data_IF_504796377614
#
_entry.id   IF_504796377614
#
_cell.length_a   1.000
_cell.length_b   1.000
_cell.length_c   1.000
_cell.angle_alpha   90.00
_cell.angle_beta   90.00
_cell.angle_gamma   90.00
#
_symmetry.space_group_name_H-M   'P 1'
#
loop_
_entity.id
_entity.type
_entity.pdbx_description
1 polymer ?
#
# COMPACT_ATOMS: atom_id res chain seq x y z
N UNK A 1 75.19 36.65 64.00
CA UNK A 1 74.56 36.45 62.32
C UNK A 1 75.08 35.49 61.75
N UNK A 2 74.40 33.55 61.56
CA UNK A 2 74.61 32.70 60.86
C UNK A 2 73.86 33.33 59.63
N UNK A 3 74.84 34.32 58.59
CA UNK A 3 73.75 34.65 57.42
C UNK A 3 73.13 32.98 57.32
N UNK A 4 71.71 33.18 56.58
CA UNK A 4 71.12 32.27 55.86
C UNK A 4 71.59 31.30 55.11
N UNK A 5 72.68 30.90 54.92
CA UNK A 5 73.51 29.83 54.18
C UNK A 5 71.70 29.11 53.51
N UNK A 6 71.86 29.31 52.31
CA UNK A 6 70.86 28.87 51.65
C UNK A 6 70.11 27.62 52.16
N UNK A 7 68.83 27.53 52.84
CA UNK A 7 68.74 26.77 53.56
C UNK A 7 68.46 25.67 53.31
N UNK A 8 68.38 25.34 51.96
CA UNK A 8 68.12 24.14 50.94
C UNK A 8 69.72 24.09 49.98
N UNK A 9 70.47 23.31 49.78
CA UNK A 9 71.84 23.09 48.93
C UNK A 9 71.43 23.00 47.34
N UNK A 10 71.87 23.06 46.13
CA UNK A 10 70.86 22.71 44.59
C UNK A 10 72.50 22.04 44.12
N UNK A 11 72.14 21.12 43.07
CA UNK A 11 72.80 20.87 42.30
C UNK A 11 72.60 18.88 42.05
N UNK A 12 74.17 19.01 40.90
CA UNK A 12 73.97 17.26 40.55
C UNK A 12 73.87 16.62 41.54
N UNK A 13 73.08 14.84 41.79
CA UNK A 13 73.05 14.21 42.46
C UNK A 13 74.63 13.46 42.62
N UNK A 14 75.43 13.29 41.21
CA UNK A 14 76.41 12.99 41.52
C UNK A 14 77.58 14.23 42.60
N UNK A 15 77.18 14.95 42.77
CA UNK A 15 77.83 16.73 43.12
C UNK A 15 77.40 16.75 44.83
N UNK A 16 76.53 15.46 45.23
CA UNK A 16 76.35 15.72 46.38
C UNK A 16 77.61 15.87 47.92
N UNK A 17 77.67 17.08 48.16
CA UNK A 17 79.08 16.98 49.43
C UNK A 17 78.70 15.59 50.43
N UNK A 18 79.73 15.43 51.62
CA UNK A 18 79.78 14.32 52.29
C UNK A 18 78.95 14.88 52.86
N UNK A 19 77.93 13.68 53.49
CA UNK A 19 76.79 13.63 54.68
C UNK A 19 77.37 13.40 55.71
N UNK A 20 77.03 14.77 56.69
CA UNK A 20 78.37 15.28 57.93
C UNK A 20 77.42 16.08 58.81
N UNK A 21 76.17 16.81 58.20
CA UNK A 21 75.45 17.53 58.85
C UNK A 21 74.19 17.11 58.79
N UNK A 22 73.80 16.24 60.01
CA UNK A 22 72.45 16.39 60.10
C UNK A 22 71.18 17.61 59.77
N UNK A 23 70.12 17.12 59.64
CA UNK A 23 68.77 18.19 58.80
C UNK A 23 68.96 18.83 57.63
N UNK A 24 70.32 19.48 56.79
CA UNK A 24 70.69 20.03 55.80
C UNK A 24 69.70 19.18 54.86
N UNK A 25 69.20 20.18 53.85
CA UNK A 25 68.48 19.43 52.86
C UNK A 25 69.24 20.21 51.31
N UNK A 26 69.02 19.33 50.40
CA UNK A 26 69.55 19.20 49.18
C UNK A 26 68.53 18.78 48.13
N UNK A 27 68.49 19.62 46.64
CA UNK A 27 67.94 19.39 45.48
C UNK A 27 68.53 18.93 44.73
N UNK A 28 68.75 17.87 44.33
CA UNK A 28 69.14 17.11 43.18
C UNK A 28 68.27 17.27 41.73
N UNK A 29 69.17 18.60 40.72
CA UNK A 29 68.42 19.08 40.04
C UNK A 29 68.11 18.32 38.76
N UNK A 30 69.00 17.24 38.33
CA UNK A 30 69.16 16.39 37.69
C UNK A 30 68.12 15.31 37.61
N UNK A 31 68.05 15.31 38.78
CA UNK A 31 66.87 13.84 39.61
C UNK A 31 65.35 14.39 39.97
N UNK A 32 65.76 15.96 39.66
CA UNK A 32 64.20 16.29 40.41
C UNK A 32 63.59 15.52 42.07
N UNK A 33 64.96 15.85 42.69
CA UNK A 33 64.56 15.04 43.96
C UNK A 33 65.35 15.96 45.70
N UNK A 34 64.91 16.04 46.19
CA UNK A 34 64.91 16.54 47.71
C UNK A 34 65.84 15.15 48.40
N UNK A 35 67.18 15.32 49.19
CA UNK A 35 67.83 14.68 49.87
C UNK A 35 68.02 15.91 51.32
N UNK A 36 68.18 14.84 52.33
CA UNK A 36 68.69 14.93 53.97
C UNK A 36 69.71 14.45 54.36
N UNK A 37 70.44 14.78 55.14
CA UNK A 37 71.74 14.72 55.39
C UNK A 37 71.54 14.12 56.61
N UNK A 38 71.71 12.82 56.94
CA UNK A 38 71.19 12.24 58.26
C UNK A 38 72.69 11.91 59.33
N UNK A 39 73.42 13.06 58.70
CA UNK A 39 74.72 13.16 59.76
C UNK A 39 75.87 11.62 59.15
N UNK A 40 75.55 10.70 58.11
CA UNK A 40 76.22 9.44 57.77
C UNK A 40 76.02 9.08 56.43
N UNK A 41 74.77 9.05 55.79
CA UNK A 41 74.12 9.23 54.53
C UNK A 41 73.34 10.41 54.47
N UNK A 42 72.76 10.07 52.67
CA UNK A 42 71.60 11.10 51.99
C UNK A 42 70.92 10.20 52.07
N UNK A 43 69.35 10.33 52.42
CA UNK A 43 68.37 9.80 52.87
C UNK A 43 67.22 10.78 51.70
N UNK A 44 67.09 9.96 50.37
CA UNK A 44 66.04 10.74 49.67
C UNK A 44 64.77 10.33 50.14
N UNK A 45 64.03 12.00 50.48
CA UNK A 45 62.73 12.40 51.30
C UNK A 45 62.10 13.30 50.03
N UNK A 46 62.23 13.35 49.01
CA UNK A 46 61.64 13.37 48.16
C UNK A 46 60.07 12.96 48.01
N UNK A 47 58.97 13.87 48.39
CA UNK A 47 58.02 13.16 48.60
C UNK A 47 57.20 11.91 47.76
N UNK A 48 57.13 10.69 47.87
CA UNK A 48 56.66 9.85 46.71
C UNK A 48 55.67 9.90 46.30
N UNK A 49 55.49 10.90 45.07
CA UNK A 49 54.27 11.22 44.03
C UNK A 49 55.04 12.48 43.34
N UNK A 50 55.91 13.07 42.93
CA UNK A 50 55.90 13.92 42.41
C UNK A 50 55.63 14.39 41.15
N UNK A 51 55.37 13.11 40.28
CA UNK A 51 54.75 12.95 38.73
C UNK A 51 53.99 11.51 38.34
N UNK A 52 53.29 11.27 39.14
CA UNK A 52 52.59 9.98 39.01
C UNK A 52 51.13 9.62 39.44
N UNK A 53 50.49 9.23 38.54
CA UNK A 53 48.93 8.41 38.70
C UNK A 53 49.09 7.42 40.33
N UNK A 54 49.06 7.59 41.60
CA UNK A 54 49.36 6.31 42.08
C UNK A 54 48.35 5.21 42.13
N UNK A 55 47.07 5.32 41.87
CA UNK A 55 46.22 4.56 40.83
C UNK A 55 44.81 5.43 40.31
N UNK A 56 44.35 4.92 39.55
CA UNK A 56 42.84 4.99 38.95
C UNK A 56 41.84 3.70 39.54
N UNK A 57 41.03 3.82 39.99
CA UNK A 57 40.25 2.59 40.80
C UNK A 57 38.72 2.76 40.37
N UNK A 58 38.00 1.69 40.11
CA UNK A 58 36.89 1.37 39.78
C UNK A 58 36.49 1.44 38.24
N UNK A 59 35.92 1.73 36.93
CA UNK A 59 35.71 1.79 35.90
C UNK A 59 37.03 2.40 34.98
N UNK A 60 37.76 2.80 35.42
CA UNK A 60 39.18 3.50 34.43
C UNK A 60 39.95 2.63 35.72
N UNK A 61 40.85 1.74 35.15
CA UNK A 61 41.98 1.61 35.77
C UNK A 61 43.05 1.95 35.02
N UNK A 62 44.30 2.11 36.31
CA UNK A 62 46.09 2.78 36.10
C UNK A 62 46.24 2.95 37.10
N UNK A 63 48.01 1.61 37.12
CA UNK A 63 48.71 1.21 37.87
C UNK A 63 50.16 1.40 37.88
N UNK A 64 50.99 2.57 38.87
CA UNK A 64 52.09 2.67 39.21
C UNK A 64 52.62 4.32 38.89
N UNK A 65 53.58 4.50 38.80
CA UNK A 65 53.91 5.97 38.40
C UNK A 65 54.29 6.03 36.95
N UNK A 66 54.49 7.49 37.24
CA UNK A 66 54.80 8.08 35.70
C UNK A 66 53.65 7.77 34.81
N UNK A 67 53.89 8.02 33.45
CA UNK A 67 52.67 7.66 32.41
C UNK A 67 52.14 6.21 32.77
N UNK A 68 51.41 6.30 32.68
CA UNK A 68 50.74 4.48 33.02
C UNK A 68 48.99 4.55 31.67
N UNK A 69 48.79 3.40 31.34
CA UNK A 69 48.10 3.10 29.78
C UNK A 69 46.81 3.01 30.80
N UNK A 70 45.85 4.05 31.19
CA UNK A 70 44.34 4.06 31.28
C UNK A 70 43.56 2.97 30.47
N UNK A 71 43.04 1.67 31.12
CA UNK A 71 41.77 1.16 30.68
C UNK A 71 40.89 1.35 31.23
N UNK A 72 39.88 1.01 29.94
CA UNK A 72 38.09 1.05 30.90
C UNK A 72 37.97 -0.50 31.20
N UNK A 73 37.18 -0.45 31.94
CA UNK A 73 36.56 -2.19 32.33
C UNK A 73 35.10 -2.38 31.31
N UNK A 74 35.11 -3.52 31.43
CA UNK A 74 33.75 -3.60 30.75
C UNK A 74 32.75 -3.55 31.24
N UNK A 75 31.84 -3.67 30.39
CA UNK A 75 30.47 -2.45 31.69
C UNK A 75 29.63 -3.40 31.58
N UNK A 76 29.57 -4.64 30.92
CA UNK A 76 28.93 -5.52 31.03
C UNK A 76 28.27 -5.91 29.81
N UNK A 77 27.61 -4.95 28.74
CA UNK A 77 27.55 -4.26 27.32
C UNK A 77 28.13 -5.65 26.50
N UNK A 78 27.67 -6.43 25.92
CA UNK A 78 27.88 -7.69 25.03
C UNK A 78 28.30 -7.28 24.10
N UNK A 79 29.53 -7.19 22.97
CA UNK A 79 30.38 -6.33 22.60
C UNK A 79 29.60 -6.96 20.96
N UNK A 80 29.21 -5.97 20.21
CA UNK A 80 28.00 -6.32 19.00
C UNK A 80 26.93 -5.17 18.43
N UNK A 81 26.64 -5.08 17.58
CA UNK A 81 25.26 -4.57 16.89
C UNK A 81 24.50 -4.44 17.20
N UNK A 82 23.43 -4.00 18.21
CA UNK A 82 22.45 -3.95 18.44
C UNK A 82 21.29 -3.29 17.48
N UNK A 83 20.34 -3.88 17.30
CA UNK A 83 19.77 -3.56 15.73
C UNK A 83 18.07 -2.40 16.21
N UNK A 84 17.74 -1.58 15.01
CA UNK A 84 16.81 -0.31 15.62
C UNK A 84 16.62 -0.07 16.77
N UNK A 85 17.89 1.38 16.76
CA UNK A 85 18.49 1.76 15.82
C UNK A 85 19.45 1.00 15.82
N UNK A 86 20.02 0.79 15.12
CA UNK A 86 21.55 0.05 14.70
C UNK A 86 22.52 0.65 15.13
N UNK A 87 22.69 0.06 16.54
CA UNK A 87 24.00 1.16 17.58
C UNK A 87 24.73 0.06 17.51
N UNK A 88 26.46 -0.01 17.24
CA UNK A 88 27.45 -0.98 17.54
C UNK A 88 28.12 -0.29 19.10
N UNK A 89 28.35 -1.33 19.88
CA UNK A 89 29.26 -1.37 21.27
C UNK A 89 30.54 -1.98 20.87
N UNK A 90 31.91 -1.66 21.33
CA UNK A 90 32.68 -2.30 21.38
C UNK A 90 32.80 -3.89 23.06
N UNK A 91 33.95 -4.25 22.97
CA UNK A 91 34.05 -4.83 24.30
C UNK A 91 33.83 -4.25 25.87
N UNK A 92 34.57 -2.72 25.66
CA UNK A 92 34.23 -2.14 26.56
C UNK A 92 32.85 -1.24 26.99
N UNK A 93 31.87 -1.33 25.94
CA UNK A 93 30.72 -0.92 26.37
C UNK A 93 30.60 0.53 25.15
N UNK A 94 31.77 0.95 24.76
CA UNK A 94 31.40 2.43 24.27
C UNK A 94 30.70 2.05 22.71
N UNK A 95 29.34 3.33 22.49
CA UNK A 95 29.38 3.26 21.26
C UNK A 95 29.99 3.53 19.77
N UNK A 96 30.17 2.88 19.44
CA UNK A 96 31.39 2.93 18.24
C UNK A 96 30.86 3.64 16.90
N UNK A 97 29.33 3.45 16.51
CA UNK A 97 28.70 3.63 15.54
C UNK A 97 26.98 3.84 15.90
N UNK A 98 26.31 4.49 15.28
CA UNK A 98 25.00 4.99 15.06
C UNK A 98 24.03 5.22 14.21
N UNK A 99 22.80 4.70 13.98
CA UNK A 99 22.44 5.08 12.27
C UNK A 99 20.95 4.38 12.88
N UNK A 100 20.06 4.86 12.24
CA UNK A 100 18.35 4.23 12.18
C UNK A 100 18.62 3.35 11.10
N UNK A 101 17.84 2.66 11.55
CA UNK A 101 17.99 1.09 10.85
C UNK A 101 16.76 0.50 10.69
N UNK A 102 16.37 -0.33 9.81
CA UNK A 102 15.22 -1.11 9.86
C UNK A 102 16.17 -3.17 9.71
N UNK A 103 15.05 -4.13 10.28
CA UNK A 103 14.88 -5.62 10.31
C UNK A 103 14.56 -5.91 8.60
N UNK A 104 15.84 -6.29 7.64
CA UNK A 104 15.52 -6.53 6.46
C UNK A 104 14.92 -8.05 6.49
N UNK A 105 13.37 -8.09 5.97
CA UNK A 105 12.56 -9.32 5.80
C UNK A 105 13.61 -10.58 5.04
N UNK A 106 13.97 -11.62 5.69
CA UNK A 106 14.38 -12.86 5.04
C UNK A 106 13.37 -13.88 4.52
N UNK A 107 11.92 -13.44 4.82
CA UNK A 107 11.17 -15.06 4.63
C UNK A 107 10.79 -14.96 3.34
N UNK A 108 9.39 -15.48 3.51
CA UNK A 108 8.38 -15.39 1.92
C UNK A 108 7.59 -14.81 2.13
N UNK A 109 6.57 -14.18 0.92
CA UNK A 109 5.26 -13.72 0.83
C UNK A 109 4.59 -14.50 2.15
N UNK A 110 3.87 -13.33 2.73
CA UNK A 110 2.96 -13.68 3.84
C UNK A 110 3.66 -14.24 4.97
N UNK A 111 4.58 -14.73 5.09
CA UNK A 111 5.70 -15.26 6.16
C UNK A 111 6.78 -15.05 6.00
N UNK A 112 7.09 -13.43 6.86
CA UNK A 112 7.63 -12.86 6.78
C UNK A 112 8.70 -13.32 8.17
N UNK A 113 10.04 -12.91 8.21
CA UNK A 113 10.92 -13.31 8.86
C UNK A 113 12.13 -12.32 9.39
N UNK A 114 12.14 -11.96 10.52
CA UNK A 114 13.48 -10.81 11.14
C UNK A 114 14.16 -11.55 11.99
N UNK A 115 15.89 -11.42 11.76
CA UNK A 115 16.70 -11.67 12.72
C UNK A 115 17.15 -10.00 13.91
N UNK A 116 16.84 -10.77 15.17
CA UNK A 116 16.94 -9.43 15.69
C UNK A 116 18.29 -9.38 16.95
N UNK A 117 19.21 -8.94 17.38
CA UNK A 117 20.29 -8.82 17.82
C UNK A 117 20.21 -7.81 18.89
N UNK A 118 20.42 -7.56 20.40
CA UNK A 118 20.53 -8.86 20.82
C UNK A 118 18.86 -9.51 21.12
N UNK A 119 18.14 -10.67 20.96
CA UNK A 119 17.57 -11.34 21.05
C UNK A 119 16.53 -10.76 21.80
N UNK A 120 15.35 -10.42 21.87
CA UNK A 120 14.58 -9.84 22.36
C UNK A 120 13.42 -10.39 23.14
N UNK A 121 12.87 -10.18 24.26
CA UNK A 121 11.95 -10.57 24.92
C UNK A 121 10.54 -9.98 24.80
N UNK A 122 9.59 -10.77 24.18
CA UNK A 122 8.50 -10.25 23.36
C UNK A 122 7.63 -9.38 24.67
N UNK A 123 7.00 -8.53 25.04
CA UNK A 123 6.02 -7.93 25.65
C UNK A 123 5.11 -6.89 24.93
N UNK A 124 3.90 -6.44 25.16
CA UNK A 124 3.17 -6.11 24.77
C UNK A 124 3.73 -4.02 24.44
N UNK A 125 3.71 -3.86 23.41
CA UNK A 125 4.19 -2.68 23.36
C UNK A 125 5.56 -2.72 22.80
N UNK A 126 6.23 -3.92 22.35
CA UNK A 126 7.39 -3.75 21.94
C UNK A 126 7.17 -3.87 19.75
N UNK A 127 8.05 -2.65 19.61
CA UNK A 127 7.76 -2.19 18.32
C UNK A 127 8.78 -2.39 17.55
N UNK A 128 8.98 -2.81 15.86
CA UNK A 128 10.27 -2.97 15.08
C UNK A 128 9.69 -2.50 13.62
N UNK A 129 10.86 -1.79 12.85
CA UNK A 129 10.75 -1.25 11.42
C UNK A 129 11.21 -2.40 10.97
N UNK A 130 10.62 -2.97 9.53
CA UNK A 130 11.32 -4.01 8.48
C UNK A 130 10.92 -3.53 7.47
N UNK A 131 11.52 -4.02 6.71
CA UNK A 131 11.38 -3.69 5.09
C UNK A 131 11.15 -4.95 4.35
N UNK A 132 9.95 -5.56 3.83
CA UNK A 132 9.23 -6.58 3.65
C UNK A 132 10.41 -6.27 1.83
N UNK A 133 10.42 -7.88 1.91
CA UNK A 133 11.11 -8.57 0.56
C UNK A 133 9.59 -8.60 -0.31
N UNK A 134 8.86 -8.93 0.41
CA UNK A 134 7.67 -9.90 -0.38
C UNK A 134 6.73 -9.05 0.00
N UNK A 135 5.42 -8.76 -1.20
CA UNK A 135 4.11 -7.78 -0.92
C UNK A 135 3.50 -9.18 -0.18
N UNK A 136 2.26 -8.84 0.68
CA UNK A 136 1.16 -9.61 1.03
C UNK A 136 0.65 -9.88 0.24
N UNK A 137 -0.32 -10.88 0.13
CA UNK A 137 -1.50 -11.31 -0.60
C UNK A 137 -2.45 -12.53 -0.20
N UNK A 138 -2.66 -12.34 1.02
CA UNK A 138 -3.26 -12.78 2.18
C UNK A 138 -3.13 -12.28 4.05
N UNK A 139 -3.74 -13.24 4.54
CA UNK A 139 -3.10 -13.34 6.01
C UNK A 139 -1.62 -13.02 6.12
N UNK A 140 -1.24 -12.66 7.05
CA UNK A 140 0.49 -12.41 7.00
C UNK A 140 0.98 -12.89 8.72
N UNK A 141 2.32 -13.74 8.80
CA UNK A 141 2.76 -13.89 9.58
C UNK A 141 4.62 -13.26 10.05
N UNK A 142 5.00 -13.12 11.06
CA UNK A 142 6.53 -12.60 11.02
C UNK A 142 7.29 -13.62 12.43
N UNK A 143 8.45 -13.98 11.88
CA UNK A 143 8.78 -14.81 13.28
C UNK A 143 10.06 -14.04 13.13
N UNK A 144 10.70 -13.73 14.55
CA UNK A 144 12.01 -13.46 15.11
C UNK A 144 12.82 -14.37 15.41
N UNK A 145 14.02 -14.28 14.72
CA UNK A 145 15.03 -15.02 15.17
C UNK A 145 14.61 -16.55 15.05
N UNK A 146 14.07 -17.00 13.76
CA UNK A 146 13.41 -18.40 14.19
C UNK A 146 12.55 -19.01 15.08
N UNK A 147 11.84 -17.99 15.70
CA UNK A 147 10.92 -18.81 16.69
C UNK A 147 9.17 -18.86 16.04
N UNK A 148 8.57 -18.88 17.06
CA UNK A 148 7.28 -18.98 16.28
C UNK A 148 6.67 -17.94 15.90
N UNK A 149 6.15 -18.18 14.48
CA UNK A 149 5.13 -16.91 13.35
C UNK A 149 4.24 -16.64 14.22
N UNK A 150 4.49 -15.24 14.20
CA UNK A 150 3.31 -14.53 15.05
C UNK A 150 2.79 -13.61 14.20
N UNK A 151 1.23 -13.56 14.12
CA UNK A 151 -0.05 -13.50 12.73
C UNK A 151 0.38 -11.46 13.08
N UNK A 152 0.53 -10.79 11.94
CA UNK A 152 0.44 -9.67 11.60
C UNK A 152 -1.12 -9.18 11.32
N UNK A 153 -1.84 -8.17 11.66
CA UNK A 153 -2.99 -7.68 11.54
C UNK A 153 -3.11 -6.27 11.57
N UNK A 154 -3.71 -5.57 11.31
CA UNK A 154 -4.36 -4.49 11.18
C UNK A 154 -5.77 -3.77 11.87
N UNK A 155 -5.67 -2.85 12.69
CA UNK A 155 -7.08 -1.81 13.12
C UNK A 155 -7.02 -3.26 14.51
N UNK A 156 -6.43 -3.24 15.58
CA UNK A 156 -6.41 -4.30 16.34
C UNK A 156 -5.98 -6.00 15.76
N UNK A 157 -6.80 -6.60 15.36
CA UNK A 157 -6.73 -8.29 15.39
C UNK A 157 -7.51 -8.35 13.96
N UNK A 158 -7.62 -7.62 13.12
CA UNK A 158 -8.25 -7.96 11.85
C UNK A 158 -7.19 -8.52 11.18
N UNK A 159 -7.07 -9.61 10.24
CA UNK A 159 -6.52 -10.45 9.27
C UNK A 159 -5.56 -9.05 8.14
N UNK A 160 -4.46 -9.37 7.66
CA UNK A 160 -4.51 -8.69 6.35
C UNK A 160 -4.75 -9.60 5.11
N UNK A 161 -5.34 -8.78 3.87
CA UNK A 161 -6.25 -9.75 3.23
C UNK A 161 -5.67 -9.40 1.69
N UNK A 162 -4.04 -8.94 1.90
CA UNK A 162 -3.66 -8.70 0.78
C UNK A 162 -3.29 -7.13 0.08
N UNK A 163 -2.54 -6.58 -0.27
CA UNK A 163 -1.75 -5.26 -0.67
C UNK A 163 -1.29 -4.52 0.28
N UNK A 164 -1.77 -5.08 1.77
CA UNK A 164 -1.33 -3.79 2.68
C UNK A 164 0.04 -3.69 2.70
N UNK A 165 1.32 -4.58 2.61
CA UNK A 165 2.65 -4.48 2.44
C UNK A 165 2.70 -4.79 0.94
N UNK A 166 3.79 -3.72 0.59
CA UNK A 166 4.07 -3.54 -0.59
C UNK A 166 5.80 -4.61 -0.50
N UNK A 167 5.95 -4.89 -1.64
CA UNK A 167 7.81 -5.43 -1.69
C UNK A 167 8.72 -4.39 -2.15
N UNK A 168 9.86 -4.26 -1.07
CA UNK A 168 10.97 -3.33 -0.67
C UNK A 168 10.11 -2.30 0.51
N UNK A 169 8.75 -2.10 0.26
CA UNK A 169 8.16 -1.12 1.66
C UNK A 169 8.80 -1.05 3.16
N UNK A 170 8.92 -0.16 3.45
CA UNK A 170 9.45 -0.23 5.04
C UNK A 170 8.34 0.13 6.02
N UNK A 171 7.83 -0.87 6.71
CA UNK A 171 6.46 -0.79 7.93
C UNK A 171 6.98 -0.79 9.25
N UNK A 172 5.76 -0.53 10.27
CA UNK A 172 6.50 -0.32 11.32
C UNK A 172 5.19 -1.65 12.16
N UNK A 173 5.93 -2.50 13.06
CA UNK A 173 5.37 -4.09 13.88
C UNK A 173 5.09 -3.39 14.78
N UNK A 174 3.93 -3.27 15.80
CA UNK A 174 4.01 -2.90 17.14
C UNK A 174 3.08 -4.45 18.03
N UNK A 175 3.88 -5.09 18.94
CA UNK A 175 3.43 -6.36 19.36
C UNK A 175 2.80 -5.72 20.59
N UNK A 176 0.75 -6.50 20.40
CA UNK A 176 -0.12 -6.07 21.24
C UNK A 176 -0.20 -6.93 22.53
N UNK A 177 1.05 -8.13 22.65
CA UNK A 177 0.59 -8.91 23.64
C UNK A 177 0.30 -10.54 23.42
N UNK A 178 -0.55 -10.68 21.81
CA UNK A 178 -0.96 -11.53 21.41
C UNK A 178 -0.38 -11.49 20.02
N UNK A 179 -0.56 -10.51 18.81
CA UNK A 179 -0.03 -10.16 17.74
C UNK A 179 0.49 -8.95 17.21
N UNK A 180 1.38 -8.92 15.83
CA UNK A 180 1.83 -7.37 15.61
C UNK A 180 1.22 -6.89 14.83
N UNK A 181 0.35 -5.67 15.01
CA UNK A 181 -0.53 -4.71 14.51
C UNK A 181 0.55 -3.97 13.66
N UNK A 182 0.61 -4.16 12.14
CA UNK A 182 0.41 -2.86 11.28
C UNK A 182 0.47 -1.85 12.06
N UNK A 183 1.43 -0.26 12.22
CA UNK A 183 1.11 1.05 12.49
C UNK A 183 1.69 1.87 11.49
N UNK A 184 2.49 1.79 10.97
CA UNK A 184 2.73 3.12 9.84
C UNK A 184 2.77 1.75 8.68
N UNK A 185 2.45 2.27 7.55
CA UNK A 185 2.58 1.63 6.21
C UNK A 185 1.28 2.13 5.52
N UNK A 186 1.30 3.08 4.73
CA UNK A 186 0.25 3.52 3.93
C UNK A 186 0.31 2.04 2.72
N UNK A 187 -0.51 1.03 3.12
CA UNK A 187 -1.12 0.08 2.28
C UNK A 187 -2.62 0.25 2.11
N UNK A 188 -2.19 1.22 0.71
CA UNK A 188 -3.80 1.31 0.47
C UNK A 188 -4.34 -0.23 0.38
N UNK A 189 -5.42 -0.40 1.69
CA UNK A 189 -5.86 -1.78 1.69
C UNK A 189 -7.12 -2.12 1.02
N UNK A 190 -6.76 -2.54 -0.01
CA UNK A 190 -7.54 -3.31 -0.72
C UNK A 190 -9.30 -2.33 -1.03
N UNK A 191 -9.29 -1.14 -1.06
CA UNK A 191 -10.39 -0.27 -1.06
C UNK A 191 -10.85 0.05 -2.81
N UNK A 192 -10.21 -1.09 -3.46
CA UNK A 192 -10.81 -1.25 -4.85
C UNK A 192 -11.85 -2.13 -4.39
N UNK A 193 -12.57 -1.95 -5.48
CA UNK A 193 -13.99 -3.00 -6.24
C UNK A 193 -13.48 -4.92 -5.74
N UNK A 194 -13.80 -5.12 -4.50
CA UNK A 194 -13.57 -6.56 -4.21
C UNK A 194 -14.25 -7.37 -5.39
N UNK A 195 -15.04 -7.33 -5.67
CA UNK A 195 -15.88 -7.70 -7.10
C UNK A 195 -16.56 -7.07 -7.95
N UNK A 196 -16.75 -7.26 -8.84
CA UNK A 196 -17.39 -6.44 -10.24
C UNK A 196 -18.10 -8.40 -10.14
N UNK A 197 -19.40 -8.00 -10.06
CA UNK A 197 -20.15 -9.30 -10.23
C UNK A 197 -20.63 -9.20 -11.29
N UNK A 198 -20.42 -9.98 -12.94
CA UNK A 198 -21.05 -10.05 -14.43
C UNK A 198 -22.58 -10.18 -13.87
N UNK A 199 -23.57 -9.00 -14.31
CA UNK A 199 -24.57 -9.16 -14.04
C UNK A 199 -25.26 -9.09 -15.60
N UNK A 200 -26.37 -9.11 -16.18
CA UNK A 200 -26.91 -8.95 -17.45
C UNK A 200 -26.27 -8.00 -17.89
N UNK A 201 -26.11 -6.76 -17.30
CA UNK A 201 -25.48 -5.46 -17.74
C UNK A 201 -24.22 -5.43 -17.82
N UNK A 202 -23.50 -6.11 -17.16
CA UNK A 202 -21.83 -6.05 -16.82
C UNK A 202 -21.59 -7.51 -17.51
N UNK A 203 -20.30 -7.31 -18.45
CA UNK A 203 -19.65 -8.31 -18.68
C UNK A 203 -18.46 -8.27 -18.48
N UNK A 204 -17.74 -9.08 -18.38
CA UNK A 204 -16.51 -9.52 -17.67
C UNK A 204 -15.66 -10.35 -18.66
N UNK A 205 -14.24 -10.12 -19.77
CA UNK A 205 -14.25 -11.13 -20.61
C UNK A 205 -12.44 -10.55 -20.71
N UNK A 206 -11.40 -11.49 -20.50
CA UNK A 206 -12.18 -12.94 -20.74
C UNK A 206 -12.39 -13.28 -19.18
N UNK A 207 -13.27 -14.19 -18.90
CA UNK A 207 -13.06 -14.84 -17.12
C UNK A 207 -11.79 -15.37 -16.58
N UNK A 208 -11.29 -14.50 -15.62
CA UNK A 208 -9.43 -15.18 -15.14
C UNK A 208 -8.63 -14.01 -15.93
N UNK A 209 -8.17 -12.84 -15.16
CA UNK A 209 -7.06 -12.05 -16.13
C UNK A 209 -7.49 -10.84 -16.40
N UNK A 210 -6.10 -10.14 -16.55
CA UNK A 210 -6.40 -8.79 -16.85
C UNK A 210 -7.89 -8.60 -18.23
N UNK A 211 -9.02 -8.07 -18.10
CA UNK A 211 -9.80 -8.61 -18.68
C UNK A 211 -10.65 -6.87 -18.99
N UNK A 212 -11.45 -6.11 -19.71
CA UNK A 212 -12.05 -5.40 -19.75
C UNK A 212 -13.56 -5.28 -19.15
N UNK A 213 -13.93 -4.88 -18.36
CA UNK A 213 -15.41 -4.62 -17.98
C UNK A 213 -16.01 -3.46 -18.80
N UNK A 214 -17.34 -4.22 -19.34
CA UNK A 214 -17.78 -3.16 -20.41
C UNK A 214 -19.19 -3.19 -19.26
N UNK A 215 -19.70 -2.37 -19.29
CA UNK A 215 -21.43 -2.27 -18.80
C UNK A 215 -22.02 -2.05 -20.12
N UNK A 216 -22.81 -3.14 -20.36
CA UNK A 216 -23.67 -2.84 -21.64
C UNK A 216 -24.67 -1.87 -21.00
N UNK A 217 -25.57 -1.00 -21.76
CA UNK A 217 -26.02 -0.04 -21.45
C UNK A 217 -27.31 -0.66 -22.00
N UNK A 218 -27.97 -1.95 -22.20
CA UNK A 218 -29.31 -2.21 -22.63
C UNK A 218 -30.48 -2.87 -21.88
N UNK A 219 -29.92 -2.17 -20.12
CA UNK A 219 -30.77 -2.48 -19.37
C UNK A 219 -30.86 -1.10 -18.52
N UNK A 220 -31.63 0.17 -19.00
CA UNK A 220 -31.86 1.04 -18.51
C UNK A 220 -31.38 1.89 -17.43
N UNK A 221 -30.95 3.00 -18.85
CA UNK A 221 -30.55 4.51 -18.42
C UNK A 221 -30.27 5.47 -19.39
N UNK A 222 -28.85 4.80 -20.59
CA UNK A 222 -28.44 5.30 -21.70
C UNK A 222 -29.73 5.47 -22.89
N UNK A 223 -30.25 6.81 -23.67
CA UNK A 223 -31.00 6.91 -24.43
C UNK A 223 -30.63 6.43 -25.62
N UNK A 224 -31.04 5.45 -25.83
CA UNK A 224 -31.46 4.28 -26.87
C UNK A 224 -31.59 4.88 -27.84
N UNK A 225 -31.43 5.20 -28.72
CA UNK A 225 -31.22 5.76 -30.05
C UNK A 225 -33.57 6.08 -30.85
N UNK A 226 -33.33 7.15 -30.15
CA UNK A 226 -35.19 7.29 -29.70
C UNK A 226 -35.81 6.93 -31.28
N UNK A 227 -35.07 7.42 -32.64
CA UNK A 227 -35.66 7.03 -33.65
C UNK A 227 -35.31 5.44 -34.15
N UNK A 228 -36.71 5.06 -33.98
CA UNK A 228 -37.04 3.19 -34.55
C UNK A 228 -36.40 3.19 -35.58
N UNK A 229 -35.79 2.24 -36.35
CA UNK A 229 -35.20 1.30 -37.68
C UNK A 229 -36.34 1.51 -39.02
N UNK A 230 -35.37 1.89 -39.72
CA UNK A 230 -36.16 2.16 -40.64
C UNK A 230 -36.45 1.00 -42.04
N UNK A 231 -37.45 0.15 -41.93
CA UNK A 231 -37.68 -1.02 -42.61
C UNK A 231 -38.22 -1.13 -44.43
N UNK A 232 -37.17 -0.99 -45.31
CA UNK A 232 -37.39 -0.77 -46.35
C UNK A 232 -38.26 -2.29 -47.64
N UNK A 233 -39.59 -1.98 -47.73
CA UNK A 233 -40.13 -3.25 -48.43
C UNK A 233 -40.60 -2.73 -49.83
N UNK A 234 -40.42 -4.07 -50.64
CA UNK A 234 -40.92 -3.31 -51.85
C UNK A 234 -41.74 -4.60 -52.17
N UNK A 235 -42.21 -5.94 -51.63
CA UNK A 235 -43.44 -6.48 -51.98
C UNK A 235 -44.78 -5.86 -52.05
N UNK A 236 -45.32 -6.49 -52.47
CA UNK A 236 -47.25 -6.42 -52.57
C UNK A 236 -47.74 -6.97 -51.27
N UNK A 237 -46.90 -7.59 -50.62
CA UNK A 237 -47.31 -8.18 -49.22
C UNK A 237 -45.72 -8.16 -48.06
N UNK A 238 -46.27 -7.53 -46.87
CA UNK A 238 -45.33 -7.40 -46.09
C UNK A 238 -46.54 -8.11 -44.49
N UNK A 239 -45.69 -8.93 -43.66
CA UNK A 239 -46.08 -8.91 -42.45
C UNK A 239 -44.99 -8.47 -41.30
N UNK A 240 -45.29 -8.01 -40.41
CA UNK A 240 -44.67 -6.75 -39.33
C UNK A 240 -43.77 -7.79 -38.66
N UNK A 241 -42.94 -8.11 -38.45
CA UNK A 241 -42.09 -8.64 -37.43
C UNK A 241 -41.28 -7.38 -36.36
N UNK A 242 -40.80 -8.70 -35.75
CA UNK A 242 -40.48 -7.34 -34.38
C UNK A 242 -39.14 -6.92 -34.66
N UNK A 243 -38.37 -6.76 -35.65
CA UNK A 243 -36.91 -5.99 -36.22
C UNK A 243 -38.16 -4.29 -36.64
N UNK A 244 -39.00 -4.20 -36.87
CA UNK A 244 -39.59 -3.46 -37.38
C UNK A 244 -39.86 -2.23 -35.97
N UNK A 245 -39.86 -2.67 -35.26
CA UNK A 245 -39.81 -2.20 -33.85
C UNK A 245 -38.98 -2.59 -32.52
N UNK A 246 -38.30 -2.91 -32.68
CA UNK A 246 -37.24 -3.76 -31.61
C UNK A 246 -37.39 -3.04 -30.42
N UNK A 247 -37.21 -1.81 -30.34
CA UNK A 247 -37.56 -0.67 -29.22
C UNK A 247 -39.24 0.30 -28.66
N UNK A 248 -39.83 -0.53 -29.40
CA UNK A 248 -41.28 0.00 -29.61
C UNK A 248 -41.56 1.09 -30.40
N UNK A 249 -40.49 1.38 -30.92
CA UNK A 249 -40.48 2.39 -32.30
C UNK A 249 -40.11 1.80 -33.68
N UNK A 250 -40.45 2.26 -34.98
CA UNK A 250 -39.76 2.20 -36.22
C UNK A 250 -41.06 2.58 -36.91
N UNK A 251 -40.35 2.77 -38.32
CA UNK A 251 -40.95 2.66 -39.54
C UNK A 251 -40.71 1.62 -40.56
N UNK A 252 -41.83 1.50 -41.54
CA UNK A 252 -41.74 0.56 -42.53
C UNK A 252 -41.92 1.76 -44.05
N UNK A 253 -41.38 1.31 -44.93
CA UNK A 253 -41.14 2.22 -46.30
C UNK A 253 -41.95 0.99 -47.04
N UNK A 254 -42.70 1.44 -47.99
CA UNK A 254 -43.65 0.45 -49.00
C UNK A 254 -43.56 0.93 -50.23
N UNK A 255 -42.73 0.64 -51.00
CA UNK A 255 -42.44 0.92 -52.28
C UNK A 255 -42.39 0.26 -53.22
N UNK A 256 -43.93 0.38 -53.92
CA UNK A 256 -44.38 -0.70 -55.32
C UNK A 256 -45.39 -0.02 -55.60
N UNK A 257 -45.16 0.20 -57.19
CA UNK A 257 -46.11 0.52 -58.28
C UNK A 257 -47.56 -0.30 -58.23
N UNK A 258 -47.55 -1.31 -58.00
CA UNK A 258 -48.43 -1.95 -57.47
C UNK A 258 -49.28 -2.36 -56.04
N UNK A 259 -50.62 -2.34 -55.68
CA UNK A 259 -51.74 -2.41 -54.58
C UNK A 259 -50.52 -3.06 -53.34
N UNK A 260 -50.22 -2.81 -52.29
CA UNK A 260 -49.84 -3.54 -51.67
C UNK A 260 -50.17 -3.93 -50.19
N UNK A 261 -50.32 -5.02 -49.60
CA UNK A 261 -50.92 -5.03 -47.99
C UNK A 261 -50.11 -5.08 -47.06
N UNK A 262 -49.97 -4.54 -45.44
CA UNK A 262 -48.96 -4.67 -44.77
C UNK A 262 -49.77 -5.16 -43.71
N UNK A 263 -49.64 -6.36 -43.00
CA UNK A 263 -50.29 -7.19 -42.37
C UNK A 263 -49.74 -7.39 -40.61
N UNK A 264 -50.73 -7.10 -40.19
CA UNK A 264 -50.15 -6.33 -38.11
C UNK A 264 -50.57 -7.90 -38.05
N UNK A 265 -49.44 -8.84 -37.28
CA UNK A 265 -49.75 -10.32 -36.80
C UNK A 265 -50.58 -10.13 -35.53
N UNK A 266 -50.89 -11.13 -35.23
CA UNK A 266 -51.23 -11.89 -33.86
C UNK A 266 -50.08 -11.41 -33.03
N UNK A 267 -49.98 -10.99 -31.67
CA UNK A 267 -49.50 -10.91 -30.88
C UNK A 267 -48.29 -12.35 -29.73
N UNK A 268 -49.52 -13.06 -30.37
CA UNK A 268 -48.82 -14.80 -30.07
C UNK A 268 -47.83 -15.40 -31.45
N UNK A 269 -47.80 -14.42 -32.55
CA UNK A 269 -46.53 -14.67 -33.26
C UNK A 269 -45.43 -14.14 -33.37
N UNK A 270 -46.05 -12.53 -33.27
CA UNK A 270 -45.21 -11.45 -33.16
C UNK A 270 -45.50 -10.59 -32.04
N UNK A 271 -44.51 -10.44 -30.78
CA UNK A 271 -45.01 -9.94 -29.70
C UNK A 271 -44.43 -8.17 -29.71
N UNK A 272 -45.39 -7.58 -29.82
CA UNK A 272 -44.87 -6.03 -29.73
C UNK A 272 -45.72 -5.87 -28.26
N UNK A 273 -44.58 -5.09 -27.35
CA UNK A 273 -45.64 -4.69 -25.93
C UNK A 273 -46.43 -3.25 -26.22
N UNK A 274 -47.60 -3.45 -25.33
CA UNK A 274 -48.75 -2.24 -25.61
C UNK A 274 -47.55 -1.28 -25.13
N UNK A 275 -47.95 0.11 -26.15
CA UNK A 275 -47.10 0.89 -26.34
C UNK A 275 -46.11 1.59 -27.63
N UNK A 276 -45.82 0.31 -28.77
CA UNK A 276 -45.24 -0.04 -29.74
C UNK A 276 -46.25 0.58 -31.38
N UNK A 277 -45.43 1.62 -31.23
CA UNK A 277 -45.84 2.46 -32.65
C UNK A 277 -45.26 2.01 -33.98
N UNK A 278 -45.74 1.82 -34.60
CA UNK A 278 -44.94 1.80 -35.86
C UNK A 278 -45.86 2.79 -37.09
N UNK A 279 -45.09 3.46 -37.82
CA UNK A 279 -45.35 4.35 -38.78
C UNK A 279 -45.13 3.68 -40.18
N UNK A 280 -45.88 4.05 -41.22
CA UNK A 280 -45.63 3.37 -42.47
C UNK A 280 -45.60 4.56 -43.46
N UNK A 281 -44.57 4.82 -44.43
CA UNK A 281 -44.77 5.61 -45.77
C UNK A 281 -45.28 4.76 -46.83
N UNK A 282 -45.93 5.25 -48.01
CA UNK A 282 -46.20 4.80 -48.98
C UNK A 282 -45.28 5.39 -49.93
N UNK A 283 -44.26 4.91 -50.27
CA UNK A 283 -43.52 5.53 -51.37
C UNK A 283 -43.55 5.16 -52.56
N UNK A 284 -44.03 3.96 -52.90
CA UNK A 284 -44.60 3.66 -54.19
C UNK A 284 -45.78 3.93 -54.90
N UNK A 285 -46.44 4.41 -56.23
CA UNK A 285 -47.61 4.66 -56.51
C UNK A 285 -48.85 3.45 -56.31
N UNK A 286 -48.47 2.45 -55.77
CA UNK A 286 -49.65 1.62 -55.54
C UNK A 286 -50.19 1.77 -53.75
N UNK A 287 -51.68 1.81 -53.56
CA UNK A 287 -51.93 1.58 -52.42
C UNK A 287 -51.96 0.90 -51.67
N UNK A 288 -50.84 1.25 -50.52
CA UNK A 288 -50.38 0.38 -49.15
C UNK A 288 -51.82 0.43 -48.38
N UNK A 289 -52.12 -0.70 -47.99
CA UNK A 289 -53.38 -1.16 -47.15
C UNK A 289 -52.70 -1.75 -46.37
N UNK A 290 -53.15 -1.22 -44.81
CA UNK A 290 -53.56 -2.85 -43.35
C UNK A 290 -54.00 -3.24 -43.34
N UNK A 291 -53.59 -4.91 -42.97
CA UNK A 291 -54.74 -5.72 -42.79
C UNK A 291 -54.56 -6.17 -41.49
N UNK A 292 -55.54 -6.56 -40.49
CA UNK A 292 -55.37 -7.46 -39.61
C UNK A 292 -55.57 -8.83 -39.60
N UNK A 293 -54.39 -9.11 -39.03
CA UNK A 293 -54.48 -10.61 -38.38
C UNK A 293 -54.88 -11.23 -37.73
N UNK A 294 -54.66 -12.95 -37.76
CA UNK A 294 -55.96 -13.21 -37.15
C UNK A 294 -56.24 -12.46 -35.49
N UNK A 295 -57.44 -12.35 -34.93
CA UNK A 295 -57.79 -11.93 -33.79
C UNK A 295 -57.25 -10.83 -33.51
N UNK A 296 -56.57 -10.19 -34.76
CA UNK A 296 -56.35 -8.17 -34.21
C UNK A 296 -57.34 -7.61 -34.91
N UNK A 297 -57.28 -6.52 -33.45
CA UNK A 297 -58.24 -5.26 -34.42
C UNK A 297 -57.53 -4.38 -34.33
N UNK A 298 -57.69 -3.56 -35.25
CA UNK A 298 -56.90 -2.21 -36.03
C UNK A 298 -58.55 -0.76 -36.22
N UNK A 299 -58.68 -0.27 -35.15
CA UNK A 299 -59.73 0.50 -34.80
C UNK A 299 -58.85 1.94 -35.85
N UNK A 300 -59.86 2.37 -36.66
CA UNK A 300 -60.05 3.60 -37.77
C UNK A 300 -61.34 4.03 -37.28
N UNK A 301 -61.18 5.82 -37.56
CA UNK A 301 -62.81 6.37 -37.92
C UNK A 301 -62.81 6.42 -39.20
N UNK A 302 -61.98 5.72 -40.17
CA UNK A 302 -62.12 5.61 -41.65
C UNK A 302 -61.26 4.62 -42.25
N UNK A 303 -60.74 4.21 -43.25
CA UNK A 303 -60.88 2.59 -43.75
C UNK A 303 -58.77 2.74 -43.35
N UNK A 304 -58.10 1.47 -43.60
CA UNK A 304 -57.08 1.49 -43.43
C UNK A 304 -56.32 1.31 -44.47
N UNK A 305 -56.16 2.07 -45.92
CA UNK A 305 -55.80 1.97 -46.91
C UNK A 305 -55.36 3.81 -46.87
N UNK A 306 -53.81 3.77 -46.82
CA UNK A 306 -52.54 5.40 -47.24
C UNK A 306 -54.07 6.16 -48.15
N UNK A 307 -54.46 6.97 -48.21
CA UNK A 307 -54.66 8.15 -49.61
C UNK A 307 -54.17 8.05 -50.66
N UNK A 308 -52.94 8.24 -50.81
CA UNK A 308 -51.89 8.55 -52.05
C UNK A 308 -50.56 8.30 -51.80
N UNK A 309 -49.81 8.58 -52.61
CA UNK A 309 -48.25 8.45 -53.17
C UNK A 309 -47.70 9.39 -52.28
N UNK A 310 -46.64 8.83 -51.12
CA UNK A 310 -46.34 9.67 -50.17
C UNK A 310 -47.05 9.75 -48.63
N UNK A 311 -48.79 9.39 -48.38
CA UNK A 311 -49.29 9.47 -47.23
C UNK A 311 -48.32 8.20 -46.23
N UNK A 312 -48.11 8.99 -44.88
CA UNK A 312 -47.35 8.55 -43.86
C UNK A 312 -48.91 8.35 -42.79
N UNK A 313 -48.40 6.77 -42.43
CA UNK A 313 -49.65 6.26 -41.34
C UNK A 313 -49.14 6.02 -40.15
N UNK A 314 -49.34 5.66 -38.99
CA UNK A 314 -48.95 5.11 -37.86
C UNK A 314 -50.30 4.07 -37.12
N UNK A 315 -49.81 3.24 -36.65
CA UNK A 315 -50.75 2.27 -35.43
C UNK A 315 -49.30 2.39 -33.77
N UNK A 316 -50.53 2.42 -33.59
CA UNK A 316 -50.23 2.42 -32.14
C UNK A 316 -50.56 0.94 -31.38
N UNK A 317 -49.91 0.28 -30.38
CA UNK A 317 -50.80 -0.88 -29.29
C UNK A 317 -51.19 -0.38 -28.14
N UNK A 318 -52.55 -0.24 -28.13
CA UNK A 318 -53.22 0.42 -27.38
C UNK A 318 -53.57 -0.76 -26.19
N UNK A 319 -53.51 -2.01 -26.37
CA UNK A 319 -53.82 -3.41 -25.56
C UNK A 319 -53.22 -4.72 -26.45
N UNK A 320 -53.20 -5.68 -25.92
CA UNK A 320 -52.84 -7.06 -26.68
C UNK A 320 -53.66 -6.93 -27.76
N UNK A 321 -52.98 -7.25 -29.25
CA UNK A 321 -53.45 -7.69 -30.43
C UNK A 321 -55.16 -5.96 -30.30
N UNK A 322 -54.84 -5.16 -30.00
CA UNK A 322 -55.92 -4.24 -29.95
C UNK A 322 -54.65 -2.78 -30.64
N UNK A 323 -55.36 -1.84 -31.51
CA UNK A 323 -54.15 -1.13 -32.69
C UNK A 323 -55.47 -0.05 -32.52
N UNK A 324 -54.66 1.18 -33.08
CA UNK A 324 -55.42 2.43 -33.27
C UNK A 324 -54.61 2.75 -34.45
N UNK A 325 -55.37 3.03 -35.56
CA UNK A 325 -54.53 3.79 -36.83
C UNK A 325 -54.83 5.12 -36.61
N UNK A 326 -53.89 5.69 -37.19
CA UNK A 326 -53.58 7.52 -37.35
C UNK A 326 -52.87 7.56 -38.20
N UNK A 327 -53.13 9.40 -39.17
CA UNK A 327 -52.38 9.89 -40.05
C UNK A 327 -53.36 9.76 -41.34
N UNK A 328 -53.13 9.87 -42.46
CA UNK A 328 -53.42 9.87 -43.68
C UNK A 328 -53.84 8.95 -44.38
N UNK A 329 -55.26 8.40 -43.82
CA UNK A 329 -56.16 7.16 -44.65
C UNK A 329 -57.37 7.63 -45.77
N UNK A 330 -57.59 6.75 -46.58
CA UNK A 330 -58.87 7.15 -47.25
C UNK A 330 -59.92 6.28 -47.32
#
# INVERSE_FOLDING_TARGET
MSTLASVIEKGLYSALPAASIPGRLYFATDTEQIWRDNGTSWDNVTPAGASAITALTGDVTATGPGSAAATLAASGVTAGTYNNPTVTFDVKGRATAAINGYFADSGSANAYAVTISPAPSLVAGFGFQMKAAHANTGASTVSINGGTAINITKAGTTALTGGEIAAGQIIELAYDGTEFQIIGGSGSGGGGVTQIIAGTNVTISPSGGTGAVTIDAGGGGGGGNLYGPVDAQTGTSYTLQLSDAPNGLGTVTMNNAANNTVTVPPNSSVNYPVGTVLEFVQLGAGQTALAAGAGVTINTPTSLSCRAQYSTIAIKQIATNVWVAEGDLQ
#
